data_IF_350740769695
#
_entry.id   IF_350740769695
#
_cell.length_a   1.000
_cell.length_b   1.000
_cell.length_c   1.000
_cell.angle_alpha   90.00
_cell.angle_beta   90.00
_cell.angle_gamma   90.00
#
_symmetry.space_group_name_H-M   'P 1'
#
loop_
_entity.id
_entity.type
_entity.pdbx_description
1 polymer ?
#
# COMPACT_ATOMS: atom_id res chain seq x y z
N UNK A 1 3.06 26.03 16.51
CA UNK A 1 4.75 25.40 15.22
C UNK A 1 4.50 26.60 14.29
N UNK A 2 6.07 27.08 14.13
CA UNK A 2 6.30 28.00 13.21
C UNK A 2 6.20 27.42 11.85
N UNK A 3 6.22 28.50 10.69
CA UNK A 3 6.35 28.00 9.09
C UNK A 3 7.36 26.95 8.78
N UNK A 4 8.03 26.86 9.67
CA UNK A 4 10.19 26.29 9.16
C UNK A 4 9.48 24.49 9.66
N UNK A 5 8.68 24.42 10.41
CA UNK A 5 8.44 23.29 11.40
C UNK A 5 7.08 22.33 10.31
N UNK A 6 6.39 23.36 9.84
CA UNK A 6 5.29 22.64 8.55
C UNK A 6 6.15 22.38 7.82
N UNK A 7 6.89 23.29 7.10
CA UNK A 7 7.92 22.68 6.18
C UNK A 7 8.78 21.71 5.97
N UNK A 8 9.07 21.37 7.09
CA UNK A 8 9.86 20.08 7.73
C UNK A 8 9.20 19.27 7.17
N UNK A 9 8.02 19.23 8.37
CA UNK A 9 7.31 17.52 8.35
C UNK A 9 6.83 17.30 6.57
N UNK A 10 6.39 18.39 5.56
CA UNK A 10 6.26 18.24 4.67
C UNK A 10 7.25 17.37 3.78
N UNK A 11 8.48 18.12 3.52
CA UNK A 11 9.24 17.17 3.38
C UNK A 11 9.81 15.90 3.67
N UNK A 12 9.38 15.61 4.67
CA UNK A 12 10.09 14.39 5.32
C UNK A 12 9.08 13.43 4.83
N UNK A 13 7.49 13.90 4.75
CA UNK A 13 6.37 12.37 4.18
C UNK A 13 6.70 12.71 2.76
N UNK A 14 7.40 13.92 1.75
CA UNK A 14 7.24 13.36 0.87
C UNK A 14 8.44 13.11 0.51
N UNK A 15 9.73 13.02 0.88
CA UNK A 15 10.93 12.02 0.88
C UNK A 15 10.38 10.24 1.52
N UNK A 16 9.55 10.17 2.24
CA UNK A 16 9.21 9.04 2.79
C UNK A 16 8.36 8.35 1.76
N UNK A 17 7.02 9.06 1.22
CA UNK A 17 6.44 8.84 -0.06
C UNK A 17 6.99 8.02 -1.27
N UNK A 18 7.82 9.50 -1.64
CA UNK A 18 9.07 8.87 -2.52
C UNK A 18 9.44 7.52 -2.69
N UNK A 19 10.24 7.22 -1.23
CA UNK A 19 10.89 5.80 -1.23
C UNK A 19 9.85 4.61 -0.97
N UNK A 20 9.03 5.15 -0.59
CA UNK A 20 7.86 3.96 -0.80
C UNK A 20 7.42 3.32 -2.24
N UNK A 21 6.97 4.77 -2.91
CA UNK A 21 6.96 4.77 -4.47
C UNK A 21 8.05 4.00 -5.52
N UNK A 22 8.95 4.01 -4.98
CA UNK A 22 10.39 3.59 -5.51
C UNK A 22 10.55 1.83 -5.22
N UNK A 23 10.28 1.44 -3.88
CA UNK A 23 9.82 0.03 -3.58
C UNK A 23 9.09 -0.11 -4.36
N UNK A 24 8.12 0.56 -4.10
CA UNK A 24 6.34 -0.48 -4.83
C UNK A 24 6.90 -0.51 -6.48
N UNK A 25 7.42 0.30 -7.31
CA UNK A 25 8.06 0.43 -8.60
C UNK A 25 9.16 -1.08 -8.48
N UNK A 26 9.87 -1.05 -8.16
CA UNK A 26 10.88 -1.85 -7.89
C UNK A 26 10.44 -3.37 -7.68
N UNK A 27 9.62 -3.62 -6.50
CA UNK A 27 8.59 -4.94 -6.55
C UNK A 27 8.00 -4.72 -7.64
N UNK A 28 7.18 -4.19 -8.43
CA UNK A 28 6.39 -4.60 -9.27
C UNK A 28 6.84 -4.93 -10.71
N UNK A 29 8.62 -4.67 -11.24
CA UNK A 29 9.12 -4.79 -12.25
C UNK A 29 9.71 -6.18 -11.89
N UNK A 30 10.27 -6.56 -10.84
CA UNK A 30 10.16 -8.05 -10.34
C UNK A 30 9.11 -8.64 -10.05
N UNK A 31 7.90 -8.52 -9.70
CA UNK A 31 6.62 -8.93 -10.37
C UNK A 31 6.70 -9.30 -11.85
N UNK A 32 6.83 -8.01 -12.66
CA UNK A 32 6.71 -9.00 -14.11
C UNK A 32 7.53 -9.51 -14.62
N UNK A 33 8.59 -9.98 -14.22
CA UNK A 33 9.66 -10.80 -14.38
C UNK A 33 9.07 -12.17 -13.98
N UNK A 34 8.34 -12.47 -13.00
CA UNK A 34 7.98 -13.90 -12.02
C UNK A 34 6.56 -14.32 -12.77
N UNK A 35 6.56 -15.47 -13.26
CA UNK A 35 5.08 -16.00 -13.25
C UNK A 35 4.62 -16.94 -12.09
N UNK A 36 2.87 -16.61 -12.19
CA UNK A 36 2.34 -17.48 -10.91
C UNK A 36 1.70 -16.58 -9.62
N UNK A 37 1.95 -17.66 -8.29
CA UNK A 37 2.09 -17.32 -7.00
C UNK A 37 2.68 -16.60 -6.89
N UNK A 38 4.65 -16.31 -7.07
CA UNK A 38 5.06 -15.15 -6.51
C UNK A 38 5.09 -14.11 -7.29
N UNK A 39 4.78 -13.96 -8.43
CA UNK A 39 3.68 -12.39 -9.30
C UNK A 39 2.63 -12.08 -8.69
N UNK A 40 1.82 -12.95 -8.34
CA UNK A 40 0.66 -11.93 -7.32
C UNK A 40 1.11 -11.66 -6.22
N UNK A 41 1.74 -12.08 -5.06
CA UNK A 41 2.50 -11.50 -3.84
C UNK A 41 3.57 -10.42 -4.18
N UNK A 42 4.13 -10.19 -5.01
CA UNK A 42 4.67 -9.19 -5.10
C UNK A 42 3.64 -7.59 -5.46
N UNK A 43 3.10 -8.36 -6.50
CA UNK A 43 2.12 -7.14 -7.29
C UNK A 43 1.24 -6.96 -5.24
N UNK A 44 0.90 -7.72 -4.56
CA UNK A 44 0.58 -6.98 -3.62
C UNK A 44 1.12 -6.43 -3.00
N UNK A 45 2.38 -6.91 -2.64
CA UNK A 45 3.69 -5.82 -1.81
C UNK A 45 3.27 -4.51 -2.05
N UNK A 46 3.60 -4.26 -3.27
CA UNK A 46 3.62 -3.16 -4.32
C UNK A 46 2.98 -2.28 -4.32
N UNK A 47 1.65 -3.42 -4.21
CA UNK A 47 0.53 -2.28 -3.55
C UNK A 47 0.56 -1.59 -2.19
N UNK A 48 0.69 -3.01 -1.68
CA UNK A 48 0.79 -1.96 -0.43
C UNK A 48 1.66 -0.87 -0.11
N UNK A 49 3.04 -0.99 -0.39
CA UNK A 49 4.06 -0.04 -1.22
C UNK A 49 3.53 1.57 -1.59
N UNK A 50 2.60 1.64 -1.91
CA UNK A 50 2.01 2.44 -2.79
C UNK A 50 0.95 3.14 -1.99
N UNK A 51 0.26 2.35 -1.19
CA UNK A 51 -0.92 2.58 -0.17
C UNK A 51 0.10 3.25 1.11
N UNK A 52 1.04 3.12 1.16
CA UNK A 52 1.60 3.44 2.61
C UNK A 52 2.32 4.56 1.61
N UNK A 53 2.89 5.03 0.79
CA UNK A 53 3.54 6.17 0.29
C UNK A 53 2.29 7.42 -0.17
N UNK A 54 1.07 7.02 -0.16
CA UNK A 54 0.17 7.58 -0.37
C UNK A 54 -0.47 8.21 1.13
N UNK A 55 -0.82 7.36 2.00
CA UNK A 55 -1.01 7.72 3.68
C UNK A 55 0.24 8.46 4.13
N UNK A 56 1.49 8.13 4.19
CA UNK A 56 2.46 9.38 4.53
C UNK A 56 2.12 10.65 3.84
N UNK A 57 2.55 10.64 2.36
CA UNK A 57 1.95 12.12 1.94
C UNK A 57 0.38 12.92 2.41
N UNK A 58 -0.41 11.49 2.44
CA UNK A 58 -1.98 12.55 3.40
C UNK A 58 -1.48 12.67 4.71
N UNK A 59 -0.70 12.14 5.57
CA UNK A 59 -0.85 12.45 7.00
C UNK A 59 -0.06 13.45 7.00
N UNK A 60 1.56 13.78 6.32
CA UNK A 60 1.91 14.14 6.66
C UNK A 60 2.33 16.13 6.14
N UNK A 61 1.48 15.64 4.60
CA UNK A 61 0.93 16.89 4.22
C UNK A 61 -0.14 17.91 4.62
N UNK A 62 -1.24 16.91 5.30
CA UNK A 62 -2.49 17.95 4.90
C UNK A 62 -2.81 17.73 6.48
N UNK A 63 -2.13 17.06 7.96
CA UNK A 63 -2.65 17.11 8.93
C UNK A 63 -1.61 17.96 9.72
N UNK A 64 -0.15 17.58 9.67
CA UNK A 64 0.45 18.17 10.29
C UNK A 64 0.20 17.85 12.09
N UNK A 65 0.51 16.58 12.01
CA UNK A 65 0.54 15.87 13.31
C UNK A 65 2.02 15.23 13.52
N UNK A 66 2.16 15.26 14.81
CA UNK A 66 3.79 14.68 15.37
C UNK A 66 3.61 13.32 15.11
N UNK A 67 2.37 12.70 15.33
CA UNK A 67 1.89 11.11 14.98
C UNK A 67 1.19 11.10 13.27
N UNK A 68 2.17 11.76 12.58
CA UNK A 68 2.06 11.41 11.25
C UNK A 68 2.14 10.03 10.85
N UNK A 69 3.03 9.00 10.92
CA UNK A 69 3.99 7.85 10.36
C UNK A 69 2.93 6.82 11.07
N UNK A 70 2.36 7.47 12.16
CA UNK A 70 1.35 5.76 13.26
C UNK A 70 0.49 6.12 12.14
N UNK A 71 -0.26 7.33 11.95
CA UNK A 71 -1.54 7.78 11.33
C UNK A 71 -1.13 6.97 10.10
N UNK A 72 -0.44 7.47 9.55
CA UNK A 72 -0.27 6.80 7.82
C UNK A 72 -0.33 5.51 8.03
N UNK A 73 0.69 4.37 8.97
CA UNK A 73 0.33 2.71 9.09
C UNK A 73 -0.78 2.54 9.56
N UNK A 74 -1.11 3.10 10.27
CA UNK A 74 -2.73 2.33 10.66
C UNK A 74 -4.09 3.04 9.53
N UNK A 75 -3.70 3.88 8.80
CA UNK A 75 -4.87 4.42 7.56
C UNK A 75 -4.31 3.10 6.60
N UNK A 76 -3.28 2.93 6.33
CA UNK A 76 -2.54 1.94 5.13
C UNK A 76 -2.98 0.78 5.48
N UNK A 77 -2.84 0.54 6.44
CA UNK A 77 -3.07 -1.01 7.11
C UNK A 77 -4.83 -1.56 7.23
N UNK A 78 -5.90 -0.39 7.40
CA UNK A 78 -7.33 -0.33 7.53
C UNK A 78 -7.51 -0.10 6.09
N UNK A 79 -7.14 0.47 4.91
CA UNK A 79 -7.66 0.33 3.57
C UNK A 79 -7.43 -0.77 3.06
N UNK A 80 -5.83 -1.24 3.68
CA UNK A 80 -5.66 -2.96 3.07
C UNK A 80 -6.29 -3.73 3.50
N UNK A 81 -6.83 -3.94 3.99
CA UNK A 81 -7.92 -5.03 5.25
C UNK A 81 -9.21 -4.34 4.38
N UNK A 82 -9.60 -3.47 4.29
CA UNK A 82 -10.89 -3.06 3.53
C UNK A 82 -11.10 -3.74 2.36
N UNK A 83 -9.66 -3.55 1.51
CA UNK A 83 -9.96 -4.37 -0.29
C UNK A 83 -9.19 -5.12 -0.73
N UNK A 84 -8.60 -6.19 0.21
CA UNK A 84 -7.40 -7.09 0.34
C UNK A 84 -8.38 -7.95 0.90
N UNK A 85 -9.33 -7.64 2.17
CA UNK A 85 -9.73 -9.04 2.74
C UNK A 85 -10.89 -9.15 1.57
N UNK A 86 -11.52 -8.36 1.03
CA UNK A 86 -13.32 -8.92 0.36
C UNK A 86 -12.53 -9.52 -1.35
N UNK A 87 -11.25 -9.23 -1.69
CA UNK A 87 -10.99 -9.69 -3.21
C UNK A 87 -10.30 -11.12 -2.50
N UNK A 88 -9.59 -11.23 -1.73
CA UNK A 88 -8.94 -12.64 -1.22
C UNK A 88 -10.13 -13.74 -0.88
N UNK A 89 -11.22 -13.02 -0.01
CA UNK A 89 -12.69 -14.13 0.21
C UNK A 89 -12.87 -14.25 -1.51
N UNK A 90 -13.04 -13.20 -2.24
CA UNK A 90 -14.13 -13.68 -3.26
C UNK A 90 -13.03 -14.76 -4.49
N UNK A 91 -11.69 -14.24 -4.23
CA UNK A 91 -10.91 -15.00 -5.19
C UNK A 91 -10.70 -16.44 -4.71
N UNK A 92 -10.92 -16.89 -3.16
CA UNK A 92 -10.72 -18.09 -2.43
C UNK A 92 -12.60 -18.57 -2.98
N UNK A 93 -13.41 -17.87 -2.91
CA UNK A 93 -14.58 -18.06 -3.74
C UNK A 93 -14.67 -18.73 -4.83
N UNK A 94 -14.27 -18.00 -5.97
CA UNK A 94 -14.10 -18.35 -6.90
C UNK A 94 -13.02 -19.69 -7.44
N UNK A 95 -12.15 -19.94 -6.66
CA UNK A 95 -11.16 -21.11 -6.59
C UNK A 95 -12.12 -22.83 -6.12
N UNK A 96 -12.86 -21.99 -4.87
CA UNK A 96 -13.81 -22.96 -4.41
C UNK A 96 -14.34 -23.75 -5.43
N UNK A 97 -15.53 -22.73 -6.31
CA UNK A 97 -16.59 -23.41 -7.06
C UNK A 97 -16.35 -23.51 -8.49
N UNK A 98 -14.56 -23.03 -9.03
CA UNK A 98 -14.00 -23.32 -10.71
C UNK A 98 -13.67 -25.19 -10.29
N UNK A 99 -13.45 -25.74 -9.10
CA UNK A 99 -13.13 -27.00 -9.20
C UNK A 99 -14.14 -27.82 -8.94
N UNK A 100 -16.35 -27.44 -9.36
CA UNK A 100 -17.18 -28.17 -9.41
C UNK A 100 -16.67 -28.55 -10.89
N UNK A 101 -16.37 -29.64 -10.84
CA UNK A 101 -16.92 -30.39 -12.21
C UNK A 101 -17.99 -29.84 -13.05
N UNK A 102 -18.46 -29.58 -14.06
CA UNK A 102 -19.77 -29.08 -14.75
C UNK A 102 -20.95 -30.66 -14.63
N UNK A 103 -21.75 -30.31 -14.08
CA UNK A 103 -22.74 -31.16 -13.98
C UNK A 103 -23.68 -31.53 -14.95
#
# INVERSE_FOLDING_TARGET
>A
MSVSDKLASVVLATRCSCSFAAVGLVLTIIAVLLDGQPQAILQWLATLAFVLGWAASYAGIFQGRDDWLRGACIKAARWWAVIFVPVTVANLFFAATSQLPPL
#
